data_IF_369509591990
#
_entry.id   IF_369509591990
#
_cell.length_a   1.000
_cell.length_b   1.000
_cell.length_c   1.000
_cell.angle_alpha   90.00
_cell.angle_beta   90.00
_cell.angle_gamma   90.00
#
_symmetry.space_group_name_H-M   'P 1'
#
loop_
_entity.id
_entity.type
_entity.pdbx_description
1 polymer ?
#
# COMPACT_ATOMS: atom_id res chain seq x y z
N UNK A 1 0.78 5.85 25.10
CA UNK A 1 1.86 4.99 25.60
C UNK A 1 2.56 4.45 24.23
N UNK A 2 3.79 5.39 24.18
CA UNK A 2 4.49 4.64 22.95
C UNK A 2 5.05 3.60 23.22
N UNK A 3 5.33 2.82 22.32
CA UNK A 3 6.07 1.44 22.64
C UNK A 3 5.54 -0.07 23.16
N UNK A 4 4.18 -0.03 22.89
CA UNK A 4 3.40 -1.08 23.46
C UNK A 4 3.49 -2.23 22.35
N UNK A 5 3.80 -2.18 21.19
CA UNK A 5 4.29 -3.11 20.26
C UNK A 5 3.17 -3.32 19.32
N UNK A 6 1.87 -2.44 19.18
CA UNK A 6 1.21 -2.28 18.26
C UNK A 6 1.69 -2.23 17.03
N UNK A 7 2.43 -1.54 16.47
CA UNK A 7 3.21 -1.30 15.25
C UNK A 7 4.10 -2.21 14.84
N UNK A 8 4.46 -3.22 15.52
CA UNK A 8 5.51 -4.63 15.54
C UNK A 8 4.20 -5.60 15.59
N UNK A 9 2.97 -5.66 16.01
CA UNK A 9 2.60 -6.93 15.65
C UNK A 9 1.89 -6.43 14.30
N UNK A 10 1.55 -5.32 13.95
CA UNK A 10 0.65 -5.19 12.93
C UNK A 10 1.42 -5.34 11.43
N UNK A 11 2.90 -5.17 11.57
CA UNK A 11 4.31 -5.41 10.60
C UNK A 11 4.86 -6.62 10.92
N UNK A 12 4.39 -7.37 11.69
CA UNK A 12 4.58 -8.83 11.81
C UNK A 12 3.26 -9.29 10.70
N UNK A 13 1.86 -9.12 11.35
CA UNK A 13 1.00 -9.34 10.20
C UNK A 13 1.44 -9.11 8.85
N UNK A 14 2.00 -8.19 8.44
CA UNK A 14 2.01 -8.13 6.85
C UNK A 14 3.01 -8.56 6.23
N UNK A 15 4.05 -8.93 7.47
CA UNK A 15 5.34 -9.46 6.98
C UNK A 15 6.62 -8.10 6.70
N UNK A 16 6.43 -7.74 7.02
CA UNK A 16 7.31 -6.03 7.31
C UNK A 16 8.19 -5.77 8.30
N UNK A 17 8.23 -6.77 9.13
CA UNK A 17 9.27 -6.54 10.50
C UNK A 17 10.55 -6.36 10.01
N UNK A 18 11.75 -5.31 10.32
CA UNK A 18 12.78 -5.28 9.96
C UNK A 18 13.69 -6.49 10.79
N UNK A 19 14.14 -7.57 9.08
CA UNK A 19 15.20 -8.86 9.45
C UNK A 19 15.99 -8.74 8.40
N UNK A 20 17.51 -8.31 9.49
CA UNK A 20 17.81 -8.66 11.01
C UNK A 20 16.79 -7.39 11.25
N UNK A 21 16.99 -6.69 12.50
CA UNK A 21 16.89 -7.46 13.73
C UNK A 21 15.47 -8.43 14.20
N UNK A 22 14.77 -7.90 13.89
CA UNK A 22 13.49 -8.73 14.07
C UNK A 22 13.07 -10.26 13.56
N UNK A 23 12.26 -10.80 14.53
CA UNK A 23 12.06 -12.23 13.77
C UNK A 23 10.75 -12.83 14.77
N UNK A 24 10.20 -13.40 13.83
CA UNK A 24 8.52 -14.02 14.36
C UNK A 24 10.00 -16.11 14.66
N UNK A 25 9.87 -15.55 16.05
CA UNK A 25 10.41 -16.42 17.07
C UNK A 25 9.37 -18.03 16.62
N UNK A 26 8.35 -17.45 17.14
CA UNK A 26 7.33 -18.88 17.39
C UNK A 26 5.95 -18.27 17.13
N UNK A 27 5.03 -19.53 16.87
CA UNK A 27 3.02 -19.09 17.13
C UNK A 27 2.91 -18.84 15.25
N UNK A 28 1.75 -18.66 14.81
CA UNK A 28 1.43 -18.30 13.24
C UNK A 28 0.39 -17.29 13.25
N UNK A 29 0.03 -16.60 12.31
CA UNK A 29 -0.45 -15.70 11.47
C UNK A 29 -1.73 -16.19 10.84
N UNK A 30 -2.90 -16.54 10.90
CA UNK A 30 -4.03 -16.99 9.80
C UNK A 30 -4.78 -16.18 9.12
N UNK A 31 -4.65 -16.42 7.95
CA UNK A 31 -5.10 -15.74 6.97
C UNK A 31 -6.17 -16.60 5.95
N UNK A 32 -7.69 -16.76 5.91
CA UNK A 32 -8.56 -17.55 5.71
C UNK A 32 -7.90 -19.08 5.12
N UNK A 33 -7.12 -19.09 6.48
CA UNK A 33 -6.77 -20.80 6.53
C UNK A 33 -5.23 -20.84 6.20
N UNK A 34 -4.92 -19.61 5.75
CA UNK A 34 -3.62 -19.66 4.86
C UNK A 34 -1.90 -19.34 6.22
N UNK A 35 -1.39 -20.34 6.97
CA UNK A 35 -0.35 -19.64 7.50
C UNK A 35 0.55 -18.87 7.28
N UNK A 36 0.34 -17.16 7.31
CA UNK A 36 1.27 -16.46 6.97
C UNK A 36 2.61 -16.38 7.53
N UNK A 37 2.98 -17.09 8.22
CA UNK A 37 4.28 -17.21 9.06
C UNK A 37 5.08 -18.56 8.17
N UNK A 38 4.96 -18.95 6.97
CA UNK A 38 5.46 -19.97 6.35
C UNK A 38 4.91 -20.31 4.77
N UNK A 39 4.57 -19.24 4.36
CA UNK A 39 4.52 -19.23 2.82
C UNK A 39 5.76 -17.81 2.65
N UNK A 40 6.10 -18.23 1.12
CA UNK A 40 7.43 -17.79 0.47
C UNK A 40 7.07 -16.25 0.27
N UNK A 41 8.23 -15.82 -0.14
CA UNK A 41 8.14 -13.80 0.00
C UNK A 41 7.36 -14.10 -1.44
N UNK A 42 6.51 -14.67 -2.46
CA UNK A 42 6.49 -14.47 -3.61
C UNK A 42 4.56 -14.73 -3.32
N UNK A 43 4.40 -15.38 -2.88
CA UNK A 43 2.91 -15.80 -1.79
C UNK A 43 2.84 -14.39 -1.24
N UNK A 44 3.62 -14.02 -0.54
CA UNK A 44 3.01 -12.57 0.48
C UNK A 44 3.00 -11.61 -0.29
N UNK A 45 3.88 -11.63 -1.78
CA UNK A 45 3.24 -9.84 -2.70
C UNK A 45 1.89 -10.58 -3.39
N UNK A 46 1.41 -11.79 -3.67
CA UNK A 46 0.28 -11.82 -3.96
C UNK A 46 -0.89 -11.51 -3.71
N UNK A 47 -0.55 -12.09 -1.55
CA UNK A 47 -1.84 -11.20 -0.77
C UNK A 47 -1.86 -9.70 -0.61
N UNK A 48 -0.46 -9.24 -0.27
CA UNK A 48 -0.28 -8.14 -0.44
C UNK A 48 -1.15 -7.01 -1.73
N UNK A 49 -1.71 -6.15 -1.52
CA UNK A 49 -2.50 -4.98 -2.31
C UNK A 49 -3.81 -5.93 -2.86
N UNK A 50 -3.84 -7.36 -2.98
CA UNK A 50 -4.92 -7.71 -3.63
C UNK A 50 -6.14 -8.26 -1.95
N UNK A 51 -5.47 -8.44 -0.99
CA UNK A 51 -6.36 -8.90 -0.11
C UNK A 51 -5.72 -8.70 1.32
N UNK A 52 -4.59 -8.00 1.50
CA UNK A 52 -4.31 -7.85 2.39
C UNK A 52 -3.67 -6.24 2.36
N UNK A 53 -4.22 -5.23 3.14
CA UNK A 53 -3.56 -3.68 2.45
C UNK A 53 -3.42 -2.99 4.01
N UNK A 54 -2.32 -2.21 4.03
CA UNK A 54 -1.89 -1.73 5.22
C UNK A 54 -1.68 0.02 4.82
N UNK A 55 -2.54 0.68 5.80
CA UNK A 55 -2.48 2.21 5.79
C UNK A 55 -1.83 2.86 7.03
N UNK A 56 -0.35 3.28 6.31
CA UNK A 56 0.86 3.54 7.84
C UNK A 56 0.01 4.71 8.48
N UNK A 57 1.02 4.95 9.65
CA UNK A 57 0.30 6.22 10.63
C UNK A 57 0.94 7.33 9.49
N UNK A 58 1.72 7.53 9.21
CA UNK A 58 2.12 8.52 8.26
C UNK A 58 2.08 8.83 6.86
N UNK A 59 0.92 8.14 6.56
CA UNK A 59 0.35 8.40 4.79
C UNK A 59 0.90 9.46 4.08
N UNK A 60 1.10 10.40 4.52
CA UNK A 60 1.86 11.78 4.18
C UNK A 60 3.54 11.72 3.29
N UNK A 61 4.10 10.82 4.25
CA UNK A 61 5.01 10.60 3.67
C UNK A 61 5.67 9.34 2.75
N UNK A 62 4.44 8.39 2.68
CA UNK A 62 4.54 7.28 1.80
C UNK A 62 4.20 7.33 0.28
N UNK A 63 4.20 8.68 -0.31
CA UNK A 63 4.31 9.22 -1.76
C UNK A 63 5.67 9.79 -2.31
N UNK A 64 6.08 9.10 -2.43
CA UNK A 64 7.37 9.24 -3.49
C UNK A 64 7.47 10.56 -4.01
N UNK A 65 8.32 11.33 -4.00
CA UNK A 65 7.76 13.37 -4.54
C UNK A 65 8.17 13.24 -5.37
N UNK A 66 9.06 12.19 -6.20
CA UNK A 66 9.79 12.40 -7.76
C UNK A 66 8.69 11.81 -8.57
N UNK A 67 7.34 11.10 -8.24
CA UNK A 67 6.98 10.20 -9.47
C UNK A 67 4.76 11.09 -9.41
N UNK A 68 4.81 10.52 -9.97
CA UNK A 68 3.26 11.37 -10.14
C UNK A 68 2.09 10.78 -9.49
N UNK A 69 1.36 11.27 -9.42
CA UNK A 69 -0.01 10.46 -8.40
C UNK A 69 -0.76 9.07 -8.86
N UNK A 70 -0.78 9.09 -10.32
CA UNK A 70 -1.12 8.49 -11.16
C UNK A 70 -0.32 7.31 -11.38
N UNK A 71 1.00 7.58 -11.59
CA UNK A 71 2.06 6.37 -11.53
C UNK A 71 2.15 5.38 -10.08
N UNK A 72 2.11 6.11 -9.32
CA UNK A 72 2.15 5.65 -7.76
C UNK A 72 1.01 4.58 -7.14
N UNK A 73 -0.13 5.59 -7.93
CA UNK A 73 -1.39 4.48 -7.99
C UNK A 73 -1.64 3.46 -8.73
N UNK A 74 -1.08 3.51 -9.95
CA UNK A 74 -1.03 2.72 -10.90
C UNK A 74 -0.16 1.48 -11.16
N UNK A 75 0.76 1.99 -10.25
CA UNK A 75 1.99 0.27 -9.53
C UNK A 75 1.19 -0.66 -9.47
N UNK A 76 0.46 -0.53 -8.50
CA UNK A 76 -0.33 -1.44 -7.50
C UNK A 76 -1.06 -2.30 -8.50
N UNK A 77 -1.57 -1.90 -9.45
CA UNK A 77 -2.25 -2.70 -10.42
C UNK A 77 -1.18 -3.14 -11.36
N UNK A 78 -0.36 -2.48 -11.68
CA UNK A 78 1.10 -2.77 -12.48
C UNK A 78 1.11 -4.61 -11.65
N UNK A 79 1.92 -4.02 -10.41
CA UNK A 79 2.47 -5.23 -9.55
C UNK A 79 1.63 -6.55 -9.47
N UNK A 80 -0.03 -5.93 -9.28
CA UNK A 80 -0.26 -6.71 -8.52
C UNK A 80 -1.51 -7.74 -9.35
N UNK A 81 -1.93 -7.12 -10.65
CA UNK A 81 -2.88 -7.29 -11.24
C UNK A 81 -2.21 -7.73 -12.71
N UNK A 82 -1.28 -7.60 -13.49
CA UNK A 82 -0.56 -7.25 -14.43
C UNK A 82 -1.47 -7.29 -15.72
N UNK A 83 -1.85 -5.84 -15.33
CA UNK A 83 -3.31 -5.16 -16.49
C UNK A 83 -2.01 -4.08 -17.59
N UNK A 84 -2.68 -3.89 -18.80
CA UNK A 84 -2.04 -2.92 -19.35
C UNK A 84 -2.00 -1.60 -18.74
N UNK A 85 -0.38 -0.93 -19.08
CA UNK A 85 -0.01 0.43 -18.31
C UNK A 85 -1.15 1.62 -17.97
N UNK A 86 -2.03 1.35 -19.61
CA UNK A 86 -3.48 2.61 -19.87
C UNK A 86 -4.62 2.05 -19.22
N UNK A 87 -4.88 0.82 -18.57
CA UNK A 87 -5.72 0.34 -17.64
C UNK A 87 -5.84 0.49 -16.46
N UNK A 88 -3.95 0.73 -15.89
CA UNK A 88 -3.95 0.69 -14.48
C UNK A 88 -4.05 2.41 -14.51
N UNK A 89 -3.69 3.24 -15.33
CA UNK A 89 -4.08 4.63 -14.76
C UNK A 89 -5.41 4.70 -15.40
N UNK A 90 -6.41 4.37 -15.89
CA UNK A 90 -7.90 4.21 -15.55
C UNK A 90 -8.34 4.14 -14.16
N UNK A 91 -7.45 3.14 -14.32
CA UNK A 91 -8.25 2.82 -12.33
C UNK A 91 -7.92 3.66 -11.24
N UNK A 92 -6.31 3.81 -11.60
CA UNK A 92 -5.57 5.20 -10.35
C UNK A 92 -6.68 6.38 -10.65
N UNK A 93 -7.59 6.90 -11.96
CA UNK A 93 -8.13 7.92 -11.77
C UNK A 93 -9.96 7.54 -11.23
N UNK A 94 -10.26 6.15 -10.91
CA UNK A 94 -11.35 5.59 -10.45
C UNK A 94 -10.96 5.65 -9.12
N UNK A 95 -9.69 5.47 -8.62
CA UNK A 95 -9.50 5.31 -6.71
C UNK A 95 -9.54 6.86 -6.46
N UNK A 96 -8.93 7.88 -7.14
CA UNK A 96 -9.11 9.24 -7.26
C UNK A 96 -10.52 9.84 -6.78
N UNK A 97 -10.84 8.84 -7.61
CA UNK A 97 -12.96 9.49 -8.17
C UNK A 97 -13.54 9.08 -6.52
N UNK A 98 -13.26 7.74 -6.69
CA UNK A 98 -13.80 7.22 -5.31
C UNK A 98 -13.43 7.75 -3.77
N UNK A 99 -12.33 8.41 -3.54
CA UNK A 99 -11.98 8.84 -2.76
C UNK A 99 -11.79 10.59 -2.79
N UNK A 100 -13.11 11.12 -3.39
CA UNK A 100 -13.56 12.32 -3.58
C UNK A 100 -12.41 13.13 -3.87
N UNK A 101 -11.03 13.12 -4.46
CA UNK A 101 -10.42 13.96 -4.94
C UNK A 101 -10.93 14.57 -6.46
N UNK A 102 -10.97 16.06 -6.06
CA UNK A 102 -11.82 16.97 -7.08
C UNK A 102 -10.35 17.15 -9.36
N UNK A 103 -11.20 16.52 -9.84
CA UNK A 103 -11.01 16.17 -11.12
C UNK A 103 -9.30 15.26 -11.46
N UNK A 104 -9.97 14.06 -10.91
CA UNK A 104 -9.38 12.96 -10.91
C UNK A 104 -8.63 12.59 -12.04
N UNK A 105 -9.17 12.98 -13.31
CA UNK A 105 -8.22 12.64 -14.94
C UNK A 105 -6.49 13.87 -14.77
N UNK A 106 -6.95 15.16 -14.17
CA UNK A 106 -6.11 16.17 -14.27
C UNK A 106 -5.26 15.82 -12.75
N UNK A 107 -5.59 15.44 -11.80
CA UNK A 107 -4.48 15.12 -10.70
C UNK A 107 -3.92 13.75 -11.04
N UNK A 108 -4.12 12.66 -12.02
CA UNK A 108 -2.97 11.98 -11.80
C UNK A 108 -1.74 12.19 -12.38
N UNK A 109 -1.52 13.31 -12.61
CA UNK A 109 -0.61 14.08 -13.50
C UNK A 109 0.50 14.56 -12.78
N UNK A 110 -0.37 15.19 -11.47
CA UNK A 110 0.29 15.84 -10.23
C UNK A 110 1.31 15.40 -9.78
N UNK A 111 2.11 16.09 -8.88
CA UNK A 111 3.32 15.34 -7.79
C UNK A 111 2.69 15.44 -6.63
N UNK A 112 3.18 14.54 -5.26
CA UNK A 112 2.25 14.74 -4.18
C UNK A 112 2.36 16.22 -3.86
N UNK A 113 3.55 16.92 -4.01
CA UNK A 113 3.84 18.86 -3.25
C UNK A 113 2.71 19.90 -4.34
N UNK A 114 2.05 19.05 -5.05
CA UNK A 114 1.07 19.94 -5.93
C UNK A 114 -0.26 19.57 -5.41
N UNK A 115 -0.75 18.81 -4.61
CA UNK A 115 -1.55 18.27 -3.25
C UNK A 115 -1.64 18.63 -2.11
N UNK A 116 -3.04 19.14 -1.50
CA UNK A 116 -3.74 19.73 -0.92
C UNK A 116 -3.05 18.50 0.43
N UNK A 117 -3.07 19.09 2.01
CA UNK A 117 -2.85 17.74 3.12
C UNK A 117 -3.82 17.08 2.66
N UNK A 118 -4.89 17.28 2.69
CA UNK A 118 -5.93 16.34 3.16
C UNK A 118 -6.70 15.96 1.70
N UNK A 119 -6.12 15.90 0.14
CA UNK A 119 -5.58 15.70 -0.41
C UNK A 119 -4.89 14.27 -0.57
N UNK A 120 -3.51 14.65 0.03
CA UNK A 120 -2.54 13.76 0.14
C UNK A 120 -2.80 12.35 1.16
N UNK A 121 -3.43 12.93 2.04
CA UNK A 121 -4.13 12.09 2.98
C UNK A 121 -5.31 10.88 1.88
N UNK A 122 -5.42 11.13 1.44
CA UNK A 122 -6.78 10.11 0.69
C UNK A 122 -6.29 9.67 -0.53
N UNK A 123 -5.20 10.35 -1.09
CA UNK A 123 -4.57 9.74 -2.71
C UNK A 123 -3.47 8.72 -2.09
#
# INVERSE_FOLDING_TARGET
ESGCGKSVTAQSIMGLIPDPPGRIESGRIIFDGQDLTKISFDEMIRLRGRRLAMIFQEPMSSLNPVLTIGDQIAEMFLVHHRLPYRECLNRAVDMLRLVQIPSPEHRIRDYPHQLSGGMRQRA
#
